data_IF_901084546104
#
_entry.id   IF_901084546104
#
_cell.length_a   1.000
_cell.length_b   1.000
_cell.length_c   1.000
_cell.angle_alpha   90.00
_cell.angle_beta   90.00
_cell.angle_gamma   90.00
#
_symmetry.space_group_name_H-M   'P 1'
#
loop_
_entity.id
_entity.type
_entity.pdbx_description
1 polymer ?
#
# COMPACT_ATOMS: atom_id res chain seq x y z
N UNK A 1 -1.93 -6.16 7.44
CA UNK A 1 -1.58 -5.16 6.37
C UNK A 1 -1.77 -5.09 5.15
N UNK A 2 -0.82 -6.24 4.72
CA UNK A 2 -1.18 -6.48 2.98
C UNK A 2 -2.25 -6.55 2.04
N UNK A 3 -3.12 -7.23 3.02
CA UNK A 3 -4.47 -7.48 2.31
C UNK A 3 -5.39 -5.78 2.77
N UNK A 4 -5.09 -5.22 3.77
CA UNK A 4 -5.81 -3.66 3.41
C UNK A 4 -5.11 -2.54 3.05
N UNK A 5 -3.48 -2.69 2.22
CA UNK A 5 -3.38 -2.03 1.29
C UNK A 5 -3.55 -2.21 0.23
N UNK A 6 -3.65 -3.99 -0.40
CA UNK A 6 -4.54 -4.13 -1.54
C UNK A 6 -6.08 -3.61 -1.47
N UNK A 7 -6.85 -4.03 -0.38
CA UNK A 7 -8.33 -3.28 -0.51
C UNK A 7 -8.02 -1.74 -1.04
N UNK A 8 -7.50 -1.12 0.14
CA UNK A 8 -7.41 0.27 -0.14
C UNK A 8 -6.89 0.66 -1.80
N UNK A 9 -5.90 0.51 -2.21
CA UNK A 9 -5.44 0.58 -3.80
C UNK A 9 -6.45 0.57 -4.31
N UNK A 10 -7.41 -0.95 -4.31
CA UNK A 10 -8.66 -1.36 -4.80
C UNK A 10 -9.67 -0.29 -5.17
N UNK A 11 -10.26 0.11 -3.69
CA UNK A 11 -11.02 1.50 -3.23
C UNK A 11 -10.14 2.58 -4.26
N UNK A 12 -9.41 3.29 -3.95
CA UNK A 12 -8.54 4.16 -4.34
C UNK A 12 -8.81 4.62 -5.85
N UNK A 13 -8.41 3.23 -6.62
CA UNK A 13 -8.19 2.98 -8.05
C UNK A 13 -9.78 3.08 -8.53
N UNK A 14 -10.76 2.32 -7.70
CA UNK A 14 -11.93 2.32 -8.19
C UNK A 14 -13.04 3.94 -7.83
N UNK A 15 -12.62 4.45 -7.06
CA UNK A 15 -13.33 5.84 -6.41
C UNK A 15 -12.78 6.94 -8.15
N UNK A 16 -11.60 6.89 -8.46
CA UNK A 16 -10.71 7.90 -9.20
C UNK A 16 -10.90 7.05 -10.30
N UNK A 17 -11.49 6.04 -11.18
CA UNK A 17 -11.73 5.40 -12.46
C UNK A 17 -10.32 5.44 -12.53
N UNK A 18 -9.03 5.03 -11.89
CA UNK A 18 -7.86 4.90 -12.34
C UNK A 18 -7.65 3.09 -12.65
N UNK A 19 -7.11 2.69 -13.86
CA UNK A 19 -7.11 1.70 -14.66
C UNK A 19 -5.34 0.84 -13.63
N UNK A 20 -5.35 0.50 -12.62
CA UNK A 20 -4.51 -0.09 -11.98
C UNK A 20 -3.90 -1.42 -12.44
N UNK A 21 -2.81 -2.00 -12.79
CA UNK A 21 -2.72 -3.49 -12.77
C UNK A 21 -2.61 -3.50 -10.90
N UNK A 22 -3.31 -4.41 -10.75
CA UNK A 22 -3.59 -4.73 -9.25
C UNK A 22 -2.61 -6.39 -8.85
N UNK A 23 -3.20 -7.11 -9.95
CA UNK A 23 -2.72 -8.14 -9.69
C UNK A 23 -1.11 -8.17 -9.57
N UNK A 24 -0.23 -7.52 -10.38
CA UNK A 24 1.24 -7.57 -10.24
C UNK A 24 1.97 -6.61 -8.97
N UNK A 25 0.77 -6.04 -8.37
CA UNK A 25 1.43 -4.81 -6.84
C UNK A 25 1.17 -6.55 -5.95
N UNK A 26 0.16 -7.35 -5.67
CA UNK A 26 0.23 -8.12 -4.78
C UNK A 26 1.66 -8.70 -4.26
N UNK A 27 2.71 -8.98 -4.65
CA UNK A 27 3.48 -9.69 -4.34
C UNK A 27 4.61 -8.31 -3.90
N UNK A 28 4.90 -7.41 -4.35
CA UNK A 28 4.87 -6.03 -3.40
C UNK A 28 4.39 -5.75 -1.96
N UNK A 29 3.49 -5.61 -2.30
CA UNK A 29 2.42 -5.02 -1.07
C UNK A 29 3.01 -5.85 0.02
N UNK A 30 2.80 -7.27 -0.76
CA UNK A 30 3.45 -8.70 0.65
C UNK A 30 4.90 -8.10 0.86
N UNK A 31 5.75 -7.95 0.19
CA UNK A 31 7.25 -7.49 0.81
C UNK A 31 7.22 -6.30 1.62
N UNK A 32 6.27 -5.29 0.95
CA UNK A 32 6.39 -4.31 2.04
C UNK A 32 5.44 -4.06 3.06
N UNK A 33 4.57 -5.26 3.05
CA UNK A 33 3.85 -5.03 4.75
C UNK A 33 5.28 -6.25 5.22
N UNK A 34 5.57 -7.05 5.00
CA UNK A 34 6.09 -8.06 6.20
C UNK A 34 7.53 -7.44 6.32
N UNK A 35 7.99 -6.09 5.95
CA UNK A 35 9.03 -5.68 5.75
C UNK A 35 8.27 -4.71 7.11
N UNK A 36 7.96 -3.99 6.86
CA UNK A 36 7.42 -3.26 7.86
C UNK A 36 6.77 -3.32 9.03
N UNK A 37 5.55 -4.66 9.27
CA UNK A 37 5.60 -5.46 10.85
C UNK A 37 6.41 -5.97 10.97
N UNK A 38 7.90 -6.32 10.53
CA UNK A 38 9.19 -6.97 11.48
C UNK A 38 9.98 -5.63 11.80
N UNK A 39 9.47 -4.29 11.34
CA UNK A 39 10.85 -3.22 11.33
C UNK A 39 12.14 -3.67 10.66
N UNK A 40 12.15 -4.05 9.02
CA UNK A 40 13.22 -4.55 8.06
C UNK A 40 12.97 -3.55 7.41
N UNK A 41 14.34 -2.61 7.49
CA UNK A 41 14.85 -2.19 6.00
C UNK A 41 14.45 -2.35 4.18
N UNK A 42 13.69 -1.76 3.96
CA UNK A 42 13.69 -2.66 2.46
C UNK A 42 15.16 -2.30 0.99
N UNK A 43 15.77 -2.52 1.54
CA UNK A 43 17.05 -2.22 0.33
C UNK A 43 16.69 -2.07 -1.11
N UNK A 44 15.51 -1.31 -1.15
CA UNK A 44 15.02 -1.67 -2.78
C UNK A 44 15.23 -0.02 -3.66
N UNK A 45 16.14 -0.19 -4.78
CA UNK A 45 15.73 1.46 -5.52
C UNK A 45 14.31 0.87 -6.12
N UNK A 46 14.08 0.42 -6.24
CA UNK A 46 12.38 -0.31 -7.24
C UNK A 46 10.93 0.88 -6.64
N UNK A 47 11.04 1.59 -7.54
CA UNK A 47 9.79 2.89 -7.82
C UNK A 47 8.88 2.21 -6.76
N UNK A 48 8.33 1.03 -7.23
CA UNK A 48 6.91 0.46 -7.06
C UNK A 48 6.11 0.45 -5.55
N UNK A 49 7.83 0.04 -4.85
CA UNK A 49 8.02 -0.35 -3.37
C UNK A 49 7.77 1.23 -2.96
N UNK A 50 7.99 2.20 -3.46
CA UNK A 50 7.80 3.71 -2.79
C UNK A 50 6.46 3.74 -2.88
N UNK A 51 5.92 3.77 -4.21
CA UNK A 51 4.28 4.02 -3.94
C UNK A 51 3.06 3.26 -3.30
N UNK A 52 3.94 2.09 -2.74
CA UNK A 52 3.88 1.05 -1.47
C UNK A 52 3.70 1.79 -0.11
N UNK A 53 4.48 2.37 0.04
CA UNK A 53 5.17 3.27 1.15
C UNK A 53 3.83 4.63 1.17
N UNK A 54 3.97 5.56 -0.06
CA UNK A 54 3.17 6.05 0.01
C UNK A 54 1.27 5.83 0.33
N UNK A 55 0.94 4.72 -0.26
CA UNK A 55 -0.68 4.39 -0.09
C UNK A 55 -0.65 3.73 1.49
N UNK A 56 0.54 3.30 1.87
CA UNK A 56 0.75 2.84 3.52
C UNK A 56 0.04 4.24 4.37
N UNK A 57 0.99 5.48 4.05
CA UNK A 57 0.82 6.46 4.61
C UNK A 57 -0.57 6.85 4.37
N UNK A 58 -1.16 7.17 3.50
CA UNK A 58 -2.62 7.58 3.21
C UNK A 58 -3.66 6.56 3.95
N UNK A 59 -3.14 5.64 3.69
CA UNK A 59 -4.30 4.48 4.47
C UNK A 59 -4.20 4.85 6.20
N UNK A 60 -2.86 5.42 6.35
CA UNK A 60 -2.71 5.44 8.16
C UNK A 60 -3.73 6.85 8.59
N UNK A 61 -3.82 7.54 7.58
CA UNK A 61 -4.04 8.99 7.75
C UNK A 61 -5.69 9.56 7.67
N UNK A 62 -6.14 8.34 6.97
CA UNK A 62 -7.40 8.25 6.48
C UNK A 62 -8.52 7.44 7.98
N UNK A 63 -8.04 6.23 8.54
CA UNK A 63 -7.46 5.81 9.48
C UNK A 63 -7.76 6.69 10.58
N UNK A 64 -6.85 7.15 10.63
CA UNK A 64 -6.55 8.11 11.86
C UNK A 64 -8.12 9.91 11.54
N UNK A 65 -8.59 9.82 10.80
CA UNK A 65 -9.35 10.96 10.52
C UNK A 65 -10.88 10.34 10.88
N UNK A 66 -10.96 9.00 10.17
CA UNK A 66 -12.32 8.26 11.01
C UNK A 66 -11.98 8.12 12.28
N UNK A 67 -11.39 8.44 13.07
CA UNK A 67 -11.26 7.86 14.50
C UNK A 67 -11.49 9.11 15.86
N UNK A 68 -11.35 10.53 14.73
CA UNK A 68 -11.63 12.02 15.16
C UNK A 68 -13.00 12.51 15.01
#
# INVERSE_FOLDING_TARGET
MASNLYRFDKFEAERDNTPKNLEKRKFDMFHYATASVNNLEILSHDTDVNKIKDLHERMRLEDSAELA
#
